data_IF_081827457335
#
_entry.id   IF_081827457335
#
_cell.length_a   1.000
_cell.length_b   1.000
_cell.length_c   1.000
_cell.angle_alpha   90.00
_cell.angle_beta   90.00
_cell.angle_gamma   90.00
#
_symmetry.space_group_name_H-M   'P 1'
#
loop_
_entity.id
_entity.type
_entity.pdbx_description
1 polymer ?
#
# COMPACT_ATOMS: atom_id res chain seq x y z
N UNK A 1 10.83 -15.05 24.76
CA UNK A 1 10.16 -16.42 24.21
C UNK A 1 10.01 -16.84 25.28
N UNK A 2 8.38 -16.59 25.23
CA UNK A 2 7.39 -17.21 26.80
C UNK A 2 7.12 -18.52 26.40
N UNK A 3 7.12 -19.45 26.84
CA UNK A 3 6.46 -20.83 27.08
C UNK A 3 4.74 -21.02 27.76
N UNK A 4 3.85 -20.74 26.62
CA UNK A 4 2.69 -21.25 27.14
C UNK A 4 2.54 -23.14 27.94
N UNK A 5 1.70 -23.03 28.65
CA UNK A 5 1.55 -24.05 29.68
C UNK A 5 0.86 -25.34 28.72
N UNK A 6 2.14 -25.93 28.00
CA UNK A 6 1.75 -27.40 27.24
C UNK A 6 3.21 -27.47 26.27
N UNK A 7 3.09 -27.89 24.87
CA UNK A 7 3.82 -27.93 23.79
C UNK A 7 3.99 -26.97 23.21
N UNK A 8 3.17 -25.96 23.42
CA UNK A 8 3.13 -23.96 22.80
C UNK A 8 4.27 -22.94 23.09
N UNK A 9 4.97 -22.63 22.28
CA UNK A 9 5.90 -21.58 22.28
C UNK A 9 5.41 -19.96 21.67
N UNK A 10 5.70 -18.79 21.79
CA UNK A 10 5.30 -17.69 21.48
C UNK A 10 6.83 -17.07 21.28
N UNK A 11 7.47 -16.41 20.61
CA UNK A 11 8.54 -15.73 19.95
C UNK A 11 8.74 -14.20 19.64
N UNK A 12 9.57 -13.58 19.93
CA UNK A 12 9.06 -12.43 19.81
C UNK A 12 8.56 -12.11 18.58
N UNK A 13 7.77 -10.97 17.98
CA UNK A 13 7.02 -10.69 16.97
C UNK A 13 5.58 -11.22 16.82
N UNK A 14 5.47 -11.83 17.73
CA UNK A 14 4.66 -12.14 18.45
C UNK A 14 3.73 -13.57 17.21
N UNK A 15 5.28 -14.68 17.31
CA UNK A 15 5.00 -15.38 16.48
C UNK A 15 4.49 -16.88 17.31
N UNK A 16 3.47 -17.68 17.15
CA UNK A 16 3.22 -18.93 17.39
C UNK A 16 4.24 -20.08 17.27
N UNK A 17 4.46 -21.11 17.85
CA UNK A 17 5.59 -22.25 17.42
C UNK A 17 4.59 -23.52 18.27
N UNK A 18 4.91 -24.52 17.43
CA UNK A 18 4.82 -25.88 18.17
C UNK A 18 5.21 -26.93 17.75
N UNK A 19 4.95 -27.82 18.42
CA UNK A 19 6.29 -29.30 18.03
C UNK A 19 5.50 -29.85 17.01
N UNK A 20 6.45 -29.28 16.12
CA UNK A 20 6.50 -30.20 14.97
C UNK A 20 6.18 -32.19 14.88
N UNK A 21 6.63 -32.77 16.09
CA UNK A 21 5.89 -34.15 16.24
C UNK A 21 5.18 -34.77 16.64
N UNK A 22 4.07 -33.09 16.71
CA UNK A 22 2.68 -33.33 16.95
C UNK A 22 1.78 -33.07 15.49
N UNK A 23 0.83 -34.15 15.17
CA UNK A 23 -0.26 -34.07 14.09
C UNK A 23 -1.20 -32.45 13.98
N UNK A 24 -1.63 -32.35 15.36
CA UNK A 24 -2.86 -31.10 15.88
C UNK A 24 -2.46 -30.66 17.16
N UNK A 25 -2.87 -29.35 17.11
CA UNK A 25 -3.15 -28.62 18.48
C UNK A 25 -3.49 -28.97 19.33
N UNK A 26 -2.94 -29.22 20.92
CA UNK A 26 -3.93 -29.83 21.88
C UNK A 26 -5.17 -28.23 21.93
N UNK A 27 -6.28 -28.50 22.37
CA UNK A 27 -7.70 -27.62 22.54
C UNK A 27 -7.01 -26.97 23.75
N UNK A 28 -6.47 -26.88 24.70
CA UNK A 28 -6.12 -26.33 25.75
C UNK A 28 -4.71 -25.61 25.00
N UNK A 29 -3.66 -25.66 24.22
CA UNK A 29 -2.82 -24.87 23.55
C UNK A 29 -3.25 -24.14 22.56
N UNK A 30 -4.44 -24.32 21.86
CA UNK A 30 -5.13 -23.65 21.00
C UNK A 30 -5.83 -22.54 21.57
N UNK A 31 -6.81 -22.61 22.75
CA UNK A 31 -6.87 -21.92 23.38
C UNK A 31 -6.38 -20.77 24.06
N UNK A 32 -5.16 -21.20 24.41
CA UNK A 32 -4.08 -20.33 24.75
C UNK A 32 -3.55 -19.37 23.65
N UNK A 33 -3.54 -19.96 22.71
CA UNK A 33 -2.64 -19.23 21.67
C UNK A 33 -3.93 -17.96 21.13
N UNK A 34 -5.24 -18.65 21.04
CA UNK A 34 -6.10 -17.54 20.60
C UNK A 34 -6.18 -16.36 22.05
N UNK A 35 -6.40 -16.84 23.38
CA UNK A 35 -6.31 -15.81 24.01
C UNK A 35 -4.81 -14.91 23.69
N UNK A 36 -3.83 -15.14 24.00
CA UNK A 36 -3.19 -14.53 23.67
C UNK A 36 -2.57 -13.47 22.03
N UNK A 37 -3.66 -14.11 21.38
CA UNK A 37 -3.48 -13.31 20.18
C UNK A 37 -4.96 -12.13 20.17
N UNK A 38 -5.99 -12.62 21.18
CA UNK A 38 -6.37 -11.71 21.56
C UNK A 38 -6.24 -10.41 22.00
N UNK A 39 -4.78 -10.61 22.84
CA UNK A 39 -4.33 -9.30 23.90
C UNK A 39 -3.10 -8.57 22.62
N UNK A 40 -3.06 -9.23 21.67
CA UNK A 40 -2.12 -8.68 20.58
C UNK A 40 -2.71 -7.92 19.71
N UNK A 41 -4.42 -8.18 19.41
CA UNK A 41 -5.33 -7.64 18.89
C UNK A 41 -6.11 -6.20 19.29
N UNK A 42 -5.71 -5.91 20.68
CA UNK A 42 -5.92 -5.01 21.21
C UNK A 42 -5.00 -3.23 20.63
N UNK A 43 -3.53 -3.60 20.23
CA UNK A 43 -2.73 -3.08 19.47
C UNK A 43 -2.67 -3.02 18.17
N UNK A 44 -2.97 -4.25 17.55
CA UNK A 44 -3.75 -4.17 15.71
C UNK A 44 -4.91 -3.13 15.67
N UNK A 45 -5.96 -3.74 16.79
CA UNK A 45 -6.64 -2.16 16.72
C UNK A 45 -6.67 -0.79 17.00
N UNK A 46 -5.89 -0.59 18.05
CA UNK A 46 -5.13 1.02 18.37
C UNK A 46 -4.43 1.44 16.69
N UNK A 47 -3.87 0.40 16.42
CA UNK A 47 -2.99 1.13 15.27
C UNK A 47 -4.40 0.96 14.08
N UNK A 48 -5.13 0.53 13.91
CA UNK A 48 -6.35 0.84 12.80
C UNK A 48 -6.79 2.16 13.71
N UNK A 49 -7.12 2.37 14.74
CA UNK A 49 -8.09 4.00 14.76
C UNK A 49 -7.13 4.98 14.61
N UNK A 50 -5.70 4.80 14.92
CA UNK A 50 -4.98 5.53 14.07
C UNK A 50 -5.04 5.97 13.38
N UNK A 51 -4.86 5.08 12.69
CA UNK A 51 -4.98 5.08 11.01
C UNK A 51 -6.49 5.73 10.85
N UNK A 52 -7.29 5.70 10.81
CA UNK A 52 -8.96 6.06 10.73
C UNK A 52 -8.57 7.35 11.44
N UNK A 53 -7.97 8.07 12.00
CA UNK A 53 -7.59 9.36 12.24
C UNK A 53 -8.93 9.49 14.44
N UNK A 54 -8.35 8.18 14.62
CA UNK A 54 -9.63 8.14 16.19
C UNK A 54 -8.53 8.34 16.79
N UNK A 55 -7.01 9.01 17.39
CA UNK A 55 -6.03 8.92 18.24
C UNK A 55 -6.65 9.05 19.04
N UNK A 56 -5.54 8.78 20.34
CA UNK A 56 -5.86 8.84 22.10
C UNK A 56 -6.51 10.25 22.92
N UNK A 57 -6.26 11.11 21.87
CA UNK A 57 -6.47 12.71 22.36
C UNK A 57 -7.99 12.68 22.33
N UNK A 58 -8.41 12.42 21.39
CA UNK A 58 -9.92 12.38 20.95
C UNK A 58 -11.20 11.57 23.01
N UNK A 59 -10.23 10.42 22.75
CA UNK A 59 -10.55 9.79 23.79
C UNK A 59 -9.74 10.55 25.48
N UNK A 60 -9.69 11.29 25.57
CA UNK A 60 -8.95 11.65 27.25
C UNK A 60 -10.36 12.10 27.73
N UNK A 61 -10.40 12.21 29.22
CA UNK A 61 -11.62 13.16 29.89
C UNK A 61 -11.68 14.13 29.67
N UNK A 62 -12.61 15.18 29.11
CA UNK A 62 -12.73 16.63 28.77
C UNK A 62 -12.45 17.31 30.37
N UNK A 63 -11.47 18.60 29.98
CA UNK A 63 -11.25 19.27 30.58
C UNK A 63 -12.48 20.06 31.16
N UNK A 64 -12.29 20.44 33.18
CA UNK A 64 -13.27 21.45 33.61
C UNK A 64 -13.88 22.55 33.68
N UNK A 65 -12.85 23.52 33.43
CA UNK A 65 -12.32 24.71 32.83
C UNK A 65 -11.22 24.81 31.21
N UNK A 66 -11.97 25.99 30.89
CA UNK A 66 -11.29 26.43 29.30
C UNK A 66 -11.57 26.20 28.22
N UNK A 67 -11.16 26.40 27.37
CA UNK A 67 -11.18 25.68 25.59
C UNK A 67 -10.53 24.27 26.30
N UNK A 68 -11.23 23.23 25.39
CA UNK A 68 -10.52 21.88 25.25
C UNK A 68 -11.03 21.58 23.75
N UNK A 69 -10.24 22.23 22.77
CA UNK A 69 -10.18 21.60 21.33
C UNK A 69 -8.91 20.44 21.62
N UNK A 70 -9.51 19.74 20.80
CA UNK A 70 -8.83 18.26 20.54
C UNK A 70 -8.79 18.38 19.23
N UNK A 71 -7.39 18.42 18.05
CA UNK A 71 -7.20 18.19 17.00
C UNK A 71 -5.99 17.12 16.68
N UNK A 72 -6.31 16.09 15.83
CA UNK A 72 -5.61 15.20 15.44
C UNK A 72 -4.91 15.59 13.50
N UNK A 73 -3.76 15.34 13.74
CA UNK A 73 -2.95 15.41 12.20
C UNK A 73 -2.82 13.87 12.21
N UNK A 74 -4.12 13.29 11.15
CA UNK A 74 -4.29 12.15 11.09
C UNK A 74 -2.46 11.46 9.96
N UNK A 75 -1.23 11.56 10.71
CA UNK A 75 -0.05 11.50 9.80
C UNK A 75 -0.07 9.70 9.90
N UNK A 76 -0.63 8.54 10.42
CA UNK A 76 -0.62 7.40 10.31
C UNK A 76 -1.06 6.68 8.99
N UNK A 77 -2.61 7.57 8.53
CA UNK A 77 -3.31 7.53 7.16
C UNK A 77 -1.83 8.26 5.92
N UNK A 78 -1.82 9.88 6.13
CA UNK A 78 -0.69 9.53 5.37
C UNK A 78 0.06 8.57 5.02
N UNK A 79 0.85 8.53 6.01
CA UNK A 79 2.44 7.15 5.75
C UNK A 79 1.93 6.25 5.00
N UNK A 80 0.81 5.66 5.64
CA UNK A 80 0.60 4.24 5.48
C UNK A 80 -0.01 4.12 3.68
N UNK A 81 -0.79 5.10 3.24
CA UNK A 81 -1.41 5.03 2.15
C UNK A 81 -0.25 5.73 0.89
N UNK A 82 0.42 6.86 1.67
CA UNK A 82 1.73 7.34 0.75
C UNK A 82 2.68 5.94 0.18
N UNK A 83 3.43 5.13 1.65
CA UNK A 83 4.11 4.03 1.55
C UNK A 83 3.34 2.88 0.35
N UNK A 84 2.02 2.91 0.71
CA UNK A 84 1.30 1.17 -0.08
C UNK A 84 1.61 1.44 -1.38
N UNK A 85 0.86 3.38 -1.30
CA UNK A 85 0.95 3.71 -2.88
C UNK A 85 1.98 3.59 -3.51
N UNK A 86 3.13 4.08 -3.15
CA UNK A 86 4.87 3.67 -3.52
C UNK A 86 4.77 2.09 -3.87
N UNK A 87 4.46 1.36 -2.77
CA UNK A 87 4.68 0.03 -3.17
C UNK A 87 3.86 -0.68 -4.37
N UNK A 88 2.55 -0.64 -3.98
CA UNK A 88 1.91 -1.48 -4.89
C UNK A 88 1.28 -0.71 -6.19
N UNK A 89 1.03 0.76 -5.71
CA UNK A 89 0.26 1.53 -6.86
C UNK A 89 0.20 1.29 -8.14
N UNK A 90 1.71 0.69 -8.62
CA UNK A 90 1.67 -0.19 -10.10
C UNK A 90 1.60 -1.52 -9.67
N UNK A 91 1.07 -2.48 -10.03
CA UNK A 91 0.78 -3.56 -9.63
C UNK A 91 2.22 -4.67 -10.19
N UNK A 92 2.56 -5.35 -9.07
CA UNK A 92 3.65 -5.94 -9.52
C UNK A 92 2.86 -7.50 -10.59
N UNK A 93 4.25 -7.33 -11.63
CA UNK A 93 3.83 -8.59 -12.59
C UNK A 93 4.50 -10.06 -11.96
N UNK A 94 3.45 -10.72 -12.09
CA UNK A 94 3.64 -12.18 -11.90
C UNK A 94 3.10 -12.83 -13.10
N UNK A 95 4.48 -13.49 -13.79
CA UNK A 95 4.50 -14.37 -14.89
C UNK A 95 4.98 -15.66 -14.82
N UNK A 96 4.73 -16.84 -15.72
CA UNK A 96 5.29 -17.85 -16.06
C UNK A 96 5.90 -17.84 -17.83
N UNK A 97 7.06 -18.21 -17.69
CA UNK A 97 7.65 -18.74 -19.24
C UNK A 97 6.88 -19.46 -19.80
N UNK A 98 6.09 -20.53 -19.39
CA UNK A 98 5.13 -21.35 -20.81
C UNK A 98 3.62 -20.33 -20.75
N UNK A 99 3.41 -20.67 -22.13
CA UNK A 99 2.75 -19.48 -22.58
C UNK A 99 0.74 -20.14 -21.87
N UNK A 100 0.82 -21.38 -21.86
CA UNK A 100 -0.69 -21.57 -21.44
C UNK A 100 -0.68 -21.61 -20.08
N UNK A 101 0.29 -21.97 -18.99
CA UNK A 101 0.39 -21.74 -18.28
C UNK A 101 0.07 -20.70 -17.04
N UNK A 102 0.91 -19.47 -17.93
CA UNK A 102 0.77 -18.34 -17.65
C UNK A 102 -0.35 -17.37 -18.42
N UNK A 103 -1.34 -18.05 -19.37
CA UNK A 103 -2.39 -17.55 -19.60
C UNK A 103 -3.47 -17.90 -18.22
N UNK A 104 -3.32 -19.24 -17.69
CA UNK A 104 -4.44 -19.73 -16.86
C UNK A 104 -4.21 -19.12 -15.71
N UNK A 105 -2.56 -18.34 -15.15
CA UNK A 105 -2.64 -17.62 -14.36
C UNK A 105 -3.04 -16.56 -13.94
N UNK A 106 -2.73 -15.67 -15.40
CA UNK A 106 -3.97 -14.44 -15.92
C UNK A 106 -5.11 -14.24 -14.99
N UNK A 107 -5.86 -15.68 -16.03
CA UNK A 107 -7.46 -16.03 -15.52
C UNK A 107 -7.85 -15.47 -14.33
N UNK A 108 -7.02 -16.66 -13.19
CA UNK A 108 -6.88 -16.57 -12.27
C UNK A 108 -7.06 -15.43 -11.42
N UNK A 109 -5.86 -14.90 -11.74
CA UNK A 109 -5.32 -13.27 -10.94
C UNK A 109 -6.75 -12.39 -11.11
N UNK A 110 -6.87 -12.45 -12.35
CA UNK A 110 -8.27 -11.43 -12.65
C UNK A 110 -9.75 -11.87 -12.36
N UNK A 111 -10.10 -12.98 -12.19
CA UNK A 111 -11.17 -13.88 -11.79
C UNK A 111 -11.44 -13.53 -10.31
N UNK A 112 -9.98 -13.59 -9.67
CA UNK A 112 -9.99 -13.12 -8.25
C UNK A 112 -9.45 -11.82 -7.73
N UNK A 113 -9.34 -10.89 -8.74
CA UNK A 113 -9.28 -9.35 -8.32
C UNK A 113 -8.01 -9.32 -7.98
N UNK A 114 -7.29 -10.30 -7.87
CA UNK A 114 -5.67 -10.83 -6.96
C UNK A 114 -4.85 -9.36 -6.94
N UNK A 115 -4.69 -8.49 -7.85
CA UNK A 115 -4.45 -7.23 -7.73
C UNK A 115 -4.54 -6.21 -6.36
N UNK A 116 -6.23 -6.05 -6.98
CA UNK A 116 -6.78 -5.08 -5.54
C UNK A 116 -6.61 -5.63 -4.07
N UNK A 117 -6.86 -7.27 -3.71
CA UNK A 117 -6.55 -8.00 -2.54
C UNK A 117 -5.17 -8.14 -2.38
N UNK A 118 -3.95 -8.06 -3.31
CA UNK A 118 -3.05 -8.11 -2.68
C UNK A 118 -1.99 -6.29 -2.14
N UNK A 119 -2.81 -5.41 -2.47
CA UNK A 119 -2.64 -4.01 -2.51
C UNK A 119 -3.12 -4.12 -0.98
N UNK A 120 -4.77 -4.38 -0.45
CA UNK A 120 -4.85 -4.85 0.83
C UNK A 120 -4.15 -5.27 1.72
N UNK A 121 -3.74 -6.51 1.12
CA UNK A 121 -2.75 -7.01 2.04
C UNK A 121 -1.51 -6.61 2.54
N UNK A 122 -1.07 -5.45 1.95
CA UNK A 122 0.12 -4.74 1.35
C UNK A 122 -0.15 -3.37 2.83
N UNK A 123 -1.23 -2.84 2.66
CA UNK A 123 -2.03 -1.89 3.32
C UNK A 123 -2.40 -2.03 5.04
N UNK A 124 -2.92 -3.70 4.93
CA UNK A 124 -3.09 -4.38 6.11
C UNK A 124 -1.66 -4.15 7.33
N UNK A 125 -0.77 -5.17 6.06
CA UNK A 125 0.96 -5.20 6.67
C UNK A 125 1.42 -3.63 6.71
N UNK A 126 0.86 -2.71 6.47
CA UNK A 126 1.76 -1.43 6.75
C UNK A 126 1.38 -1.03 8.30
N UNK A 127 -0.12 -1.44 8.12
CA UNK A 127 -0.89 -0.97 9.54
C UNK A 127 -0.36 -1.75 11.12
N UNK A 128 -0.34 -3.24 10.40
CA UNK A 128 -0.63 -4.04 11.75
C UNK A 128 1.12 -4.33 11.28
N UNK A 129 1.99 -4.67 11.01
CA UNK A 129 2.77 -5.29 10.40
C UNK A 129 2.71 -6.77 9.81
N UNK A 130 1.70 -7.33 10.05
CA UNK A 130 1.38 -8.23 9.64
C UNK A 130 -0.13 -8.55 8.82
N UNK A 131 -0.45 -9.36 7.65
CA UNK A 131 -1.98 -10.23 7.18
C UNK A 131 -1.51 -11.19 6.64
N UNK A 132 -2.58 -11.98 6.57
CA UNK A 132 -2.55 -13.52 6.08
C UNK A 132 -3.52 -13.17 4.66
N UNK A 133 -2.91 -13.96 3.62
CA UNK A 133 -3.65 -14.42 2.38
C UNK A 133 -4.03 -15.92 2.91
N UNK A 134 -5.65 -16.45 2.28
CA UNK A 134 -6.10 -17.30 2.61
C UNK A 134 -6.88 -17.51 1.56
N UNK A 135 -6.11 -18.96 1.10
CA UNK A 135 -6.87 -19.87 0.01
C UNK A 135 -7.94 -20.82 0.46
N UNK A 136 -9.01 -20.57 -0.06
CA UNK A 136 -10.82 -21.23 -0.28
C UNK A 136 -11.05 -21.85 -1.65
N UNK A 137 -12.16 -22.64 -0.90
CA UNK A 137 -12.92 -23.05 -2.93
C UNK A 137 -14.49 -22.38 -2.07
N UNK A 138 -15.25 -21.79 -3.53
CA UNK A 138 -16.37 -21.62 -3.39
C UNK A 138 -17.28 -22.51 -3.14
N UNK A 139 -18.56 -22.77 -3.67
CA UNK A 139 -19.24 -23.62 -3.86
C UNK A 139 -19.46 -23.95 -5.16
N UNK A 140 -18.71 -23.49 -6.24
CA UNK A 140 -18.31 -24.27 -7.30
C UNK A 140 -17.01 -24.97 -7.45
N UNK A 141 -16.95 -24.96 -6.28
CA UNK A 141 -15.07 -25.43 -6.20
C UNK A 141 -14.07 -25.04 -6.87
N UNK A 142 -14.35 -23.86 -7.40
CA UNK A 142 -13.05 -22.74 -7.85
C UNK A 142 -11.98 -22.51 -6.72
N UNK A 143 -10.87 -22.44 -7.06
CA UNK A 143 -9.87 -21.45 -6.25
C UNK A 143 -9.82 -20.17 -6.04
N UNK A 144 -10.45 -19.98 -4.72
CA UNK A 144 -10.64 -18.30 -4.63
C UNK A 144 -9.57 -17.97 -3.24
N UNK A 145 -9.18 -16.48 -3.36
CA UNK A 145 -8.09 -16.06 -2.70
C UNK A 145 -9.31 -14.84 -1.46
N UNK A 146 -9.34 -14.83 -0.32
CA UNK A 146 -9.23 -13.92 0.66
C UNK A 146 -8.05 -13.64 1.70
N UNK A 147 -8.17 -12.72 1.86
CA UNK A 147 -7.29 -11.95 3.18
C UNK A 147 -7.75 -11.84 4.52
N UNK A 148 -6.92 -11.80 5.34
CA UNK A 148 -7.38 -11.74 6.66
C UNK A 148 -6.42 -11.18 8.07
N UNK A 149 -7.19 -10.47 8.70
CA UNK A 149 -6.64 -9.78 9.78
C UNK A 149 -5.84 -10.33 10.81
N UNK A 150 -5.05 -9.79 11.32
CA UNK A 150 -4.62 -10.40 12.61
C UNK A 150 -4.98 -10.20 13.71
N UNK A 151 -6.30 -9.58 13.72
CA UNK A 151 -7.05 -9.43 14.74
C UNK A 151 -8.11 -10.58 15.42
N UNK A 152 -8.30 -11.60 13.89
CA UNK A 152 -9.24 -12.87 13.91
C UNK A 152 -8.38 -13.51 13.56
N UNK A 153 -7.14 -13.64 12.99
CA UNK A 153 -6.36 -14.68 12.50
C UNK A 153 -4.85 -14.85 12.99
N UNK A 154 -4.44 -16.18 13.35
CA UNK A 154 -3.21 -15.83 13.69
C UNK A 154 -2.81 -17.58 12.78
N UNK A 155 -0.96 -17.84 12.53
CA UNK A 155 -0.23 -18.49 11.62
C UNK A 155 0.23 -19.36 12.99
N UNK A 156 0.46 -20.30 13.07
CA UNK A 156 0.80 -21.33 14.11
C UNK A 156 2.34 -22.02 13.30
N UNK A 157 3.47 -21.80 12.93
CA UNK A 157 4.57 -22.42 12.85
C UNK A 157 5.23 -23.88 13.66
N UNK A 158 5.52 -24.35 13.10
CA UNK A 158 6.65 -25.83 13.37
C UNK A 158 7.77 -25.56 14.30
N UNK A 159 8.05 -26.06 15.68
CA UNK A 159 9.51 -26.03 15.86
C UNK A 159 10.68 -26.23 15.20
N UNK A 160 10.52 -26.62 13.49
CA UNK A 160 12.01 -26.67 12.83
C UNK A 160 12.52 -25.18 12.58
N UNK A 161 13.79 -25.57 12.02
CA UNK A 161 14.61 -24.55 11.55
C UNK A 161 13.86 -23.99 10.71
N UNK A 162 13.15 -24.88 9.88
CA UNK A 162 12.44 -24.24 8.08
C UNK A 162 10.85 -23.54 8.54
N UNK A 163 10.65 -23.44 10.00
CA UNK A 163 9.76 -22.91 10.63
C UNK A 163 8.32 -23.09 9.49
N UNK A 164 8.19 -24.08 8.82
CA UNK A 164 7.21 -24.64 8.32
C UNK A 164 5.57 -23.99 8.67
N UNK A 165 4.27 -23.36 8.30
CA UNK A 165 3.02 -23.77 8.62
C UNK A 165 3.08 -24.58 9.47
N UNK A 166 2.22 -25.32 10.35
CA UNK A 166 1.97 -26.03 10.95
C UNK A 166 0.58 -25.99 11.10
N UNK A 167 -0.50 -25.07 11.19
CA UNK A 167 -1.79 -24.46 11.46
C UNK A 167 -2.05 -23.00 10.95
N UNK A 168 -3.10 -22.94 10.64
CA UNK A 168 -4.13 -21.48 10.57
C UNK A 168 -5.06 -21.49 10.76
N UNK A 169 -5.49 -20.17 11.87
CA UNK A 169 -6.13 -19.89 12.81
C UNK A 169 -7.02 -19.20 12.60
N UNK A 170 -8.89 -19.18 12.02
CA UNK A 170 -9.73 -18.25 12.01
C UNK A 170 -10.38 -18.46 13.20
N UNK A 171 -10.95 -16.87 14.04
CA UNK A 171 -11.67 -17.42 15.30
C UNK A 171 -12.68 -16.03 15.18
N UNK A 172 -13.60 -15.84 15.77
CA UNK A 172 -14.94 -14.76 16.01
C UNK A 172 -15.56 -15.01 17.17
N UNK A 173 -16.28 -14.24 17.57
CA UNK A 173 -17.42 -14.15 19.06
C UNK A 173 -18.69 -14.22 18.11
N UNK A 174 -19.39 -16.00 18.44
CA UNK A 174 -20.62 -16.50 18.29
C UNK A 174 -21.31 -14.93 18.64
N UNK A 175 -22.37 -14.46 18.42
CA UNK A 175 -22.96 -13.81 18.50
C UNK A 175 -24.32 -14.10 19.53
N UNK A 176 -24.55 -15.25 18.92
CA UNK A 176 -25.81 -16.15 20.27
C UNK A 176 -25.45 -16.60 21.12
N UNK A 177 -24.24 -17.49 21.57
CA UNK A 177 -23.63 -18.08 22.34
C UNK A 177 -22.84 -17.29 23.44
N UNK A 178 -22.65 -16.27 23.18
CA UNK A 178 -21.16 -15.56 23.09
C UNK A 178 -19.76 -16.33 23.56
N UNK A 179 -19.85 -17.47 22.66
CA UNK A 179 -18.32 -18.08 22.56
C UNK A 179 -17.92 -18.35 21.96
N UNK A 180 -16.50 -17.96 21.84
CA UNK A 180 -15.23 -18.34 20.84
C UNK A 180 -15.88 -19.75 19.82
N UNK A 181 -15.94 -18.78 18.47
CA UNK A 181 -16.24 -19.86 17.20
C UNK A 181 -14.64 -20.08 16.50
N UNK A 182 -14.21 -20.84 15.55
CA UNK A 182 -13.67 -20.73 15.17
C UNK A 182 -13.10 -21.78 14.19
N UNK A 183 -12.26 -21.83 13.57
CA UNK A 183 -11.93 -22.79 12.41
C UNK A 183 -10.48 -23.29 12.23
N UNK A 184 -9.80 -24.27 12.11
CA UNK A 184 -8.43 -24.54 12.28
C UNK A 184 -7.81 -25.39 11.05
N UNK A 185 -7.13 -24.69 10.27
CA UNK A 185 -6.49 -25.70 9.10
C UNK A 185 -5.68 -26.26 8.85
N UNK A 186 -5.33 -27.44 8.53
CA UNK A 186 -4.25 -27.84 8.41
C UNK A 186 -3.86 -28.08 7.30
N UNK A 187 -2.53 -29.14 7.12
CA UNK A 187 -2.54 -29.90 5.95
C UNK A 187 -3.46 -30.18 5.09
N UNK A 188 -3.90 -31.20 5.98
CA UNK A 188 -4.75 -32.24 5.47
C UNK A 188 -6.24 -32.45 6.05
N UNK A 189 -6.58 -31.64 6.86
CA UNK A 189 -7.58 -31.34 7.52
C UNK A 189 -8.26 -30.27 8.22
N UNK A 190 -9.29 -29.94 8.60
CA UNK A 190 -9.88 -28.75 8.86
C UNK A 190 -10.39 -28.96 10.33
N UNK A 191 -10.12 -28.67 11.23
CA UNK A 191 -11.69 -28.48 12.48
C UNK A 191 -11.90 -27.42 12.81
N UNK A 192 -13.47 -27.83 13.36
CA UNK A 192 -13.76 -26.54 13.90
C UNK A 192 -14.02 -26.41 15.50
N UNK A 193 -14.04 -25.27 15.81
CA UNK A 193 -14.13 -25.49 17.71
C UNK A 193 -14.88 -24.45 17.71
N UNK A 194 -15.81 -24.86 19.14
CA UNK A 194 -16.64 -23.54 20.02
C UNK A 194 -16.59 -23.50 21.45
N UNK A 195 -16.10 -22.57 21.73
CA UNK A 195 -14.91 -22.92 23.25
C UNK A 195 -13.94 -23.79 23.71
N UNK A 196 -14.12 -24.69 24.17
CA UNK A 196 -13.28 -25.85 24.73
C UNK A 196 -13.54 -26.68 23.61
N UNK A 197 -14.73 -27.01 23.01
CA UNK A 197 -15.03 -28.10 22.18
C UNK A 197 -14.26 -28.13 20.87
N UNK A 198 -13.28 -29.11 20.12
CA UNK A 198 -12.75 -29.04 18.49
C UNK A 198 -13.33 -30.47 18.37
N UNK A 199 -14.16 -29.95 17.10
CA UNK A 199 -14.32 -31.15 16.10
C UNK A 199 -13.91 -30.69 15.14
N UNK A 200 -13.87 -32.56 13.99
CA UNK A 200 -13.75 -32.37 12.71
C UNK A 200 -14.87 -31.66 11.97
N UNK A 201 -14.11 -30.95 11.09
CA UNK A 201 -15.04 -30.85 10.03
C UNK A 201 -15.27 -31.51 8.83
N UNK A 202 -16.72 -31.60 8.38
CA UNK A 202 -17.29 -32.15 7.20
C UNK A 202 -16.88 -31.72 5.98
N UNK A 203 -15.79 -30.70 5.82
CA UNK A 203 -14.60 -30.06 4.70
C UNK A 203 -13.26 -30.51 5.20
N UNK A 204 -12.52 -31.29 3.72
CA UNK A 204 -11.25 -31.25 3.80
C UNK A 204 -10.47 -30.33 3.27
N UNK A 205 -9.31 -30.28 3.71
CA UNK A 205 -8.69 -29.23 2.86
C UNK A 205 -7.98 -30.28 2.07
N UNK A 206 -8.48 -30.20 0.94
CA UNK A 206 -7.51 -30.21 -0.57
C UNK A 206 -6.16 -30.15 -1.76
N UNK A 207 -5.59 -29.18 -0.94
CA UNK A 207 -4.43 -28.24 -0.95
C UNK A 207 -3.26 -29.09 -0.56
N UNK A 208 -3.27 -30.16 0.29
CA UNK A 208 -2.15 -31.15 1.32
C UNK A 208 -1.22 -29.90 1.73
N UNK A 209 -1.46 -29.00 1.66
CA UNK A 209 -0.62 -27.54 2.87
C UNK A 209 -1.80 -26.68 3.31
N UNK A 210 -1.46 -26.21 4.65
CA UNK A 210 -1.97 -25.00 4.98
C UNK A 210 -2.20 -23.89 4.38
N UNK A 211 -3.37 -24.31 4.19
CA UNK A 211 -4.45 -22.82 3.07
C UNK A 211 -3.59 -21.31 3.22
N UNK A 212 -3.10 -21.12 3.99
CA UNK A 212 -2.79 -19.37 4.36
C UNK A 212 -1.48 -19.27 4.21
N UNK A 213 -1.10 -17.97 3.84
CA UNK A 213 0.34 -17.28 4.31
C UNK A 213 0.23 -16.09 4.98
N UNK A 214 1.46 -15.81 5.86
CA UNK A 214 1.37 -14.60 6.19
C UNK A 214 2.66 -13.69 5.23
N UNK A 215 2.02 -12.58 5.41
CA UNK A 215 2.84 -11.45 4.84
C UNK A 215 3.31 -10.48 5.54
N UNK A 216 4.37 -9.90 5.71
CA UNK A 216 4.69 -8.77 6.64
C UNK A 216 6.34 -8.19 5.64
N UNK A 217 6.63 -6.72 5.88
CA UNK A 217 6.88 -5.89 5.80
C UNK A 217 8.47 -6.19 6.38
N UNK A 218 8.38 -6.37 7.68
CA UNK A 218 9.83 -6.81 7.98
C UNK A 218 9.97 -7.67 8.98
N UNK A 219 10.98 -8.58 9.42
CA UNK A 219 10.74 -9.84 10.54
C UNK A 219 10.10 -9.40 11.82
N UNK A 220 10.24 -8.02 12.49
CA UNK A 220 9.59 -7.82 13.41
C UNK A 220 8.28 -7.63 13.68
N UNK A 221 7.90 -7.93 12.78
CA UNK A 221 6.17 -7.45 12.14
C UNK A 221 5.41 -6.40 12.50
N UNK A 222 6.70 -5.28 12.80
CA UNK A 222 6.14 -3.99 13.33
C UNK A 222 5.37 -3.34 11.72
N UNK A 223 4.23 -2.61 11.84
CA UNK A 223 3.60 -1.57 10.85
C UNK A 223 4.45 -0.29 10.43
N UNK A 224 4.25 0.59 9.34
CA UNK A 224 5.11 1.79 9.17
C UNK A 224 5.37 2.60 9.69
N UNK A 225 4.09 3.05 10.27
CA UNK A 225 4.18 4.01 11.74
C UNK A 225 4.38 3.64 13.19
N UNK A 226 4.64 2.29 13.71
CA UNK A 226 4.63 1.85 14.92
C UNK A 226 6.15 2.35 15.82
N UNK A 227 6.91 3.08 14.88
CA UNK A 227 8.00 3.57 15.71
C UNK A 227 7.88 5.11 15.66
N UNK A 228 6.49 5.97 15.51
CA UNK A 228 6.58 7.25 15.44
C UNK A 228 5.23 7.57 16.44
N UNK A 229 4.42 5.87 16.69
CA UNK A 229 3.07 6.69 17.33
C UNK A 229 3.58 7.63 18.66
N UNK A 230 4.06 7.73 19.08
CA UNK A 230 4.52 8.54 20.64
C UNK A 230 4.61 9.89 20.10
N UNK A 231 5.24 10.28 19.13
CA UNK A 231 5.51 11.65 18.31
C UNK A 231 3.84 12.05 17.69
N UNK A 232 3.88 11.13 16.80
CA UNK A 232 2.42 11.61 16.89
C UNK A 232 1.62 12.09 17.61
N UNK A 233 1.41 11.18 18.60
CA UNK A 233 0.63 11.44 20.20
C UNK A 233 0.74 13.00 20.39
N UNK A 234 1.87 13.11 20.50
CA UNK A 234 2.71 14.05 20.82
C UNK A 234 2.24 15.42 20.10
N UNK A 235 2.21 15.45 18.78
CA UNK A 235 2.08 16.55 17.77
C UNK A 235 0.83 16.91 18.12
N UNK A 236 -0.44 15.92 18.17
CA UNK A 236 -1.60 16.30 18.54
C UNK A 236 -2.07 17.05 19.57
N UNK A 237 -1.10 16.38 20.76
CA UNK A 237 -1.19 17.31 22.04
C UNK A 237 -0.94 18.93 21.49
N UNK A 238 0.32 18.75 20.97
CA UNK A 238 0.83 20.31 21.34
C UNK A 238 -0.18 21.47 20.21
N UNK A 239 -0.46 20.13 19.00
CA UNK A 239 -1.25 21.30 18.24
C UNK A 239 -2.32 22.06 19.00
N UNK A 240 -3.35 20.91 19.83
CA UNK A 240 -4.60 20.92 20.69
C UNK A 240 -4.59 21.71 21.88
N UNK A 241 -3.07 22.09 22.25
CA UNK A 241 -2.31 23.22 23.10
C UNK A 241 -2.48 24.40 22.57
N UNK A 242 -1.84 24.54 21.56
CA UNK A 242 -1.96 25.78 20.60
C UNK A 242 -3.23 26.14 20.06
N UNK A 243 -4.06 25.62 19.70
CA UNK A 243 -5.82 25.81 19.68
C UNK A 243 -6.50 26.03 20.65
N UNK A 244 -6.16 25.93 21.53
CA UNK A 244 -6.45 26.24 23.37
C UNK A 244 -6.10 27.54 23.73
N UNK A 245 -4.70 27.49 23.56
CA UNK A 245 -4.30 29.05 23.71
C UNK A 245 -4.82 29.50 22.69
N UNK A 246 -4.85 29.79 21.51
CA UNK A 246 -5.15 31.09 20.59
C UNK A 246 -6.69 31.18 21.01
N UNK A 247 -7.65 30.47 21.15
CA UNK A 247 -8.72 30.30 21.77
C UNK A 247 -9.03 31.41 23.40
N UNK A 248 -8.73 30.86 24.03
CA UNK A 248 -8.08 31.40 25.22
C UNK A 248 -7.82 32.97 25.01
N UNK A 249 -6.87 33.59 23.91
CA UNK A 249 -5.89 34.45 24.03
C UNK A 249 -7.27 35.55 23.51
N UNK A 250 -8.48 35.19 22.54
CA UNK A 250 -9.55 36.13 22.06
C UNK A 250 -10.26 36.34 23.55
N UNK A 251 -10.03 35.83 24.58
CA UNK A 251 -10.93 36.13 25.65
C UNK A 251 -9.59 37.13 26.02
N UNK A 252 -8.32 37.95 25.93
CA UNK A 252 -7.97 38.16 27.05
C UNK A 252 -8.01 39.32 27.99
N UNK A 253 -8.06 38.82 29.66
CA UNK A 253 -7.99 39.54 30.67
C UNK A 253 -7.58 40.81 30.89
N UNK A 254 -9.20 41.95 30.91
CA UNK A 254 -9.35 43.13 31.00
C UNK A 254 -8.90 43.82 32.36
N UNK A 255 -7.19 43.76 32.73
CA UNK A 255 -6.87 44.61 33.95
C UNK A 255 -7.36 45.81 34.35
N UNK A 256 -8.19 46.48 35.36
CA UNK A 256 -8.63 47.96 35.34
C UNK A 256 -8.82 47.80 36.60
N UNK A 257 -7.67 49.16 37.46
CA UNK A 257 -7.48 49.37 38.64
C UNK A 257 -7.15 50.83 38.75
N UNK A 258 -7.70 51.19 40.23
CA UNK A 258 -7.40 52.35 40.21
C UNK A 258 -8.83 53.41 39.70
N UNK A 259 -10.06 52.66 38.61
CA UNK A 259 -11.08 53.11 37.94
C UNK A 259 -12.17 52.80 38.81
N UNK A 260 -13.28 54.03 38.89
CA UNK A 260 -14.57 53.51 39.36
C UNK A 260 -15.31 53.07 38.84
N UNK A 261 -15.98 52.14 38.71
CA UNK A 261 -16.93 51.94 37.36
C UNK A 261 -18.23 51.50 38.08
N UNK A 262 -18.50 51.03 39.39
CA UNK A 262 -19.43 51.13 39.91
C UNK A 262 -19.98 52.90 40.59
N UNK A 263 -21.27 52.64 39.70
CA UNK A 263 -22.35 53.88 39.73
C UNK A 263 -23.22 54.03 40.41
N UNK A 264 -23.55 53.04 40.90
CA UNK A 264 -25.25 52.77 41.53
C UNK A 264 -24.28 52.36 43.30
N UNK A 265 -23.16 51.83 43.38
CA UNK A 265 -22.94 51.48 44.80
C UNK A 265 -22.98 50.33 45.43
N UNK A 266 -22.92 49.09 44.41
CA UNK A 266 -23.34 48.19 44.59
C UNK A 266 -22.59 46.97 45.01
N UNK A 267 -20.73 47.98 44.79
CA UNK A 267 -19.77 46.74 44.71
C UNK A 267 -19.27 46.51 43.20
N UNK A 268 -20.30 46.51 42.27
CA UNK A 268 -19.66 45.45 41.04
C UNK A 268 -19.88 46.76 40.04
N UNK A 269 -18.66 46.52 38.99
CA UNK A 269 -18.93 47.31 38.04
C UNK A 269 -20.16 47.32 37.03
N UNK A 270 -20.62 48.82 36.87
CA UNK A 270 -21.86 48.66 35.87
C UNK A 270 -21.65 48.33 34.65
N UNK A 271 -20.30 48.60 33.74
CA UNK A 271 -19.74 48.09 32.50
C UNK A 271 -19.83 46.68 32.33
N UNK A 272 -20.88 45.92 31.56
CA UNK A 272 -21.05 44.95 31.14
C UNK A 272 -19.79 44.66 30.11
N UNK A 273 -18.62 44.36 30.77
CA UNK A 273 -17.65 43.83 29.94
C UNK A 273 -17.62 42.81 29.69
N UNK A 274 -17.72 42.44 27.73
CA UNK A 274 -17.42 41.08 27.43
C UNK A 274 -16.96 39.66 27.90
N UNK A 275 -18.02 39.15 28.83
CA UNK A 275 -18.01 38.04 28.53
C UNK A 275 -16.94 37.38 30.61
N UNK A 276 -16.83 38.46 31.41
CA UNK A 276 -16.73 38.32 32.97
C UNK A 276 -15.20 37.93 32.92
N UNK A 277 -14.58 38.50 31.71
CA UNK A 277 -12.94 38.38 31.96
C UNK A 277 -12.30 39.63 31.79
N UNK A 278 -12.37 39.89 33.52
CA UNK A 278 -12.00 41.02 33.79
C UNK A 278 -11.08 41.12 35.69
N UNK A 279 -10.29 42.01 35.54
CA UNK A 279 -9.46 42.08 37.00
C UNK A 279 -9.94 43.05 37.43
N UNK A 280 -10.78 43.82 38.35
CA UNK A 280 -11.07 44.73 38.35
C UNK A 280 -10.86 45.37 40.17
N UNK A 281 -10.47 46.56 40.43
CA UNK A 281 -9.88 46.82 41.52
C UNK A 281 -9.84 48.23 41.85
N UNK A 282 -11.18 48.76 42.26
CA UNK A 282 -11.20 50.24 42.72
C UNK A 282 -10.21 50.75 43.50
N UNK A 283 -9.98 50.05 44.53
CA UNK A 283 -8.68 50.71 45.31
C UNK A 283 -7.56 51.04 45.48
N UNK A 284 -7.20 51.09 44.16
CA UNK A 284 -5.70 51.70 43.49
C UNK A 284 -5.56 53.30 43.58
N UNK A 285 -4.58 53.63 44.00
CA UNK A 285 -4.16 54.99 44.13
C UNK A 285 -4.65 55.30 43.08
N UNK A 286 -5.79 56.80 42.53
CA UNK A 286 -5.75 57.01 41.16
C UNK A 286 -4.60 57.56 40.36
N UNK A 287 -3.44 57.83 40.83
CA UNK A 287 -1.76 58.33 40.61
C UNK A 287 -1.48 56.70 39.88
N UNK A 288 -1.62 55.85 39.96
CA UNK A 288 -1.99 54.50 39.70
C UNK A 288 -2.71 53.65 38.82
N UNK A 289 -3.72 54.53 38.15
CA UNK A 289 -4.58 53.49 37.81
C UNK A 289 -4.24 53.01 36.03
N UNK A 290 -4.18 51.78 35.89
CA UNK A 290 -4.11 51.20 34.83
C UNK A 290 -4.70 50.52 33.99
N UNK A 291 -5.26 50.50 32.85
CA UNK A 291 -6.25 49.84 31.94
C UNK A 291 -5.41 48.99 31.21
N UNK A 292 -5.11 48.18 31.60
CA UNK A 292 -4.61 47.04 30.05
C UNK A 292 -5.23 45.65 30.10
N UNK A 293 -4.73 45.26 28.54
CA UNK A 293 -4.88 43.51 28.08
C UNK A 293 -4.03 43.01 29.05
N UNK A 294 -3.63 41.84 30.12
CA UNK A 294 -2.78 41.16 30.32
C UNK A 294 -2.88 40.45 29.23
N UNK A 295 -1.42 40.05 28.59
CA UNK A 295 -1.15 38.74 27.69
C UNK A 295 -0.34 38.35 28.16
N UNK A 296 -0.51 36.87 27.87
CA UNK A 296 0.57 35.83 28.37
C UNK A 296 2.11 36.16 27.59
N UNK A 297 3.02 35.72 28.54
CA UNK A 297 4.44 35.93 27.57
C UNK A 297 4.14 34.81 26.13
N UNK A 298 4.33 35.67 25.56
CA UNK A 298 4.42 35.20 23.40
C UNK A 298 5.47 33.85 23.73
N UNK A 299 4.96 32.36 23.45
CA UNK A 299 5.20 31.64 23.57
C UNK A 299 5.47 30.59 22.24
N UNK A 300 4.93 31.57 20.79
CA UNK A 300 4.46 31.15 19.85
C UNK A 300 5.75 30.24 19.02
N UNK A 301 6.58 31.09 18.78
CA UNK A 301 7.92 31.05 18.23
C UNK A 301 8.36 29.44 19.00
N UNK A 302 8.45 29.10 20.02
CA UNK A 302 8.90 27.83 20.23
C UNK A 302 7.96 27.07 20.24
N UNK A 303 6.90 27.20 20.23
CA UNK A 303 5.87 25.73 19.91
C UNK A 303 5.59 25.12 18.16
N UNK A 304 5.87 26.67 17.46
CA UNK A 304 6.24 26.71 15.99
C UNK A 304 7.27 25.50 16.02
N UNK A 305 8.66 25.88 16.82
CA UNK A 305 9.64 24.66 16.66
C UNK A 305 10.15 23.33 17.00
N UNK A 306 8.88 23.34 18.12
CA UNK A 306 8.48 22.13 18.49
C UNK A 306 7.65 21.09 17.23
N UNK A 307 6.36 22.03 17.03
CA UNK A 307 5.72 21.37 15.46
C UNK A 307 6.88 20.61 14.39
N UNK A 308 7.28 21.68 14.39
CA UNK A 308 8.41 21.51 12.96
C UNK A 308 8.87 20.31 13.20
N UNK A 309 9.97 20.40 14.50
CA UNK A 309 10.73 19.23 14.89
C UNK A 309 9.87 18.18 14.77
N UNK A 310 8.86 17.53 15.15
CA UNK A 310 8.24 16.19 15.98
C UNK A 310 7.51 16.50 14.21
N UNK A 311 7.56 17.02 13.46
CA UNK A 311 6.89 16.41 11.71
C UNK A 311 7.76 16.06 11.12
N UNK A 312 9.20 17.05 10.95
CA UNK A 312 10.36 16.25 10.68
C UNK A 312 10.72 14.84 11.24
N UNK A 313 11.19 14.55 12.36
CA UNK A 313 10.99 13.20 13.09
C UNK A 313 10.44 12.70 12.70
N UNK A 314 9.22 12.54 12.71
CA UNK A 314 8.06 11.54 12.55
C UNK A 314 8.27 10.83 10.84
N UNK A 315 8.61 11.91 9.70
CA UNK A 315 9.09 11.40 8.41
C UNK A 315 10.56 11.00 8.10
N UNK A 316 11.24 10.95 9.22
CA UNK A 316 12.50 11.08 9.32
C UNK A 316 12.89 9.86 9.98
N UNK A 317 11.49 9.40 10.81
CA UNK A 317 12.29 8.00 11.84
C UNK A 317 11.02 7.03 10.99
N UNK A 318 10.09 7.11 10.24
CA UNK A 318 9.13 6.43 9.45
C UNK A 318 9.52 5.99 7.88
N UNK A 319 10.60 6.75 7.71
CA UNK A 319 11.16 6.65 6.48
C UNK A 319 10.82 6.72 5.01
N UNK A 320 9.18 7.39 5.48
CA UNK A 320 8.44 7.94 4.84
C UNK A 320 8.72 9.59 4.06
N UNK A 321 8.39 9.56 2.94
CA UNK A 321 8.88 10.56 2.66
C UNK A 321 7.54 11.76 2.38
N UNK A 322 8.00 12.98 2.68
CA UNK A 322 7.20 14.20 3.08
C UNK A 322 7.18 14.56 1.75
N UNK A 323 6.20 14.34 1.19
CA UNK A 323 5.74 14.64 -0.41
C UNK A 323 5.62 16.60 -0.51
N UNK A 324 4.80 17.21 1.03
CA UNK A 324 4.34 18.18 1.05
C UNK A 324 5.91 19.79 1.07
N UNK A 325 6.97 18.41 1.86
CA UNK A 325 7.98 19.38 1.34
C UNK A 325 8.48 19.96 0.45
N UNK A 326 8.93 21.66 1.19
CA UNK A 326 9.15 22.61 -0.51
C UNK A 326 10.02 22.16 -1.29
N UNK A 327 11.13 21.17 -1.05
CA UNK A 327 11.98 20.55 -1.64
C UNK A 327 11.26 19.52 -3.07
N UNK A 328 10.35 18.94 -3.20
CA UNK A 328 9.52 18.58 -3.81
C UNK A 328 9.10 19.41 -4.83
N UNK A 329 8.49 20.53 -3.87
CA UNK A 329 7.86 21.74 -5.29
C UNK A 329 8.89 22.55 -6.05
N UNK A 330 10.36 22.75 -5.61
CA UNK A 330 10.78 23.06 -6.30
C UNK A 330 11.94 22.83 -7.41
N UNK A 331 13.15 23.41 -8.35
CA UNK A 331 13.68 22.92 -9.41
C UNK A 331 14.64 21.99 -8.85
N UNK A 332 14.10 21.07 -8.07
CA UNK A 332 15.47 19.98 -7.43
C UNK A 332 15.70 18.89 -8.57
N UNK A 333 17.40 18.91 -9.18
CA UNK A 333 17.34 17.29 -9.94
C UNK A 333 16.39 16.63 -9.68
N UNK A 334 16.29 15.90 -10.31
CA UNK A 334 15.81 14.46 -10.57
C UNK A 334 16.46 13.64 -9.66
N UNK A 335 18.11 13.54 -9.92
CA UNK A 335 18.74 13.01 -8.68
C UNK A 335 19.09 13.38 -7.30
N UNK A 336 18.75 14.53 -6.90
CA UNK A 336 18.36 14.92 -6.07
C UNK A 336 17.20 14.95 -4.77
N UNK A 337 15.76 14.48 -5.90
CA UNK A 337 14.34 13.59 -5.18
C UNK A 337 14.88 12.42 -5.36
N UNK A 338 15.43 11.67 -6.16
CA UNK A 338 15.75 10.16 -5.92
C UNK A 338 16.52 9.86 -4.27
N UNK A 339 17.82 10.54 -3.78
CA UNK A 339 18.13 10.38 -2.57
C UNK A 339 17.20 10.91 -1.54
N UNK A 340 16.46 11.62 -1.73
CA UNK A 340 15.39 12.13 -0.84
C UNK A 340 14.44 10.83 -0.99
N UNK A 341 14.03 10.31 -1.93
CA UNK A 341 13.23 8.98 -1.60
C UNK A 341 14.30 7.24 -0.99
N UNK A 342 15.53 7.65 -0.94
CA UNK A 342 16.47 6.43 -0.66
C UNK A 342 15.88 6.01 0.84
N UNK A 343 15.54 6.60 1.32
CA UNK A 343 14.98 5.53 2.81
C UNK A 343 13.60 4.54 2.69
N UNK A 344 13.01 5.46 2.03
CA UNK A 344 11.20 4.47 1.58
C UNK A 344 11.31 3.52 0.42
N UNK A 345 12.54 3.80 -0.13
CA UNK A 345 13.06 3.06 -1.22
C UNK A 345 13.84 1.80 -0.79
N UNK A 346 14.88 1.41 0.24
CA UNK A 346 15.42 1.05 0.67
C UNK A 346 13.87 -0.05 1.73
N UNK A 347 13.35 0.48 2.03
CA UNK A 347 12.16 -0.21 3.01
C UNK A 347 11.50 -0.99 1.94
N UNK A 348 10.97 -0.24 0.65
CA UNK A 348 10.04 -1.19 -0.06
C UNK A 348 11.17 -2.16 -0.70
N UNK A 349 12.52 -2.35 -0.92
CA UNK A 349 13.01 -3.51 -1.31
C UNK A 349 13.34 -4.48 -0.14
N UNK A 350 13.37 -4.30 0.94
CA UNK A 350 13.12 -5.13 2.19
C UNK A 350 11.51 -5.61 1.88
N UNK A 351 10.79 -4.99 1.77
CA UNK A 351 8.91 -5.81 2.31
C UNK A 351 9.04 -6.37 0.37
N UNK A 352 9.70 -6.33 -0.33
CA UNK A 352 9.15 -7.06 -2.12
C UNK A 352 9.85 -8.28 -1.36
N UNK A 353 10.84 -8.18 -1.27
CA UNK A 353 11.87 -10.05 -0.75
C UNK A 353 10.66 -10.70 -0.21
N UNK A 354 10.39 -10.11 1.48
CA UNK A 354 9.36 -10.59 2.17
C UNK A 354 8.22 -10.88 1.27
N UNK A 355 7.57 -10.17 0.30
CA UNK A 355 6.36 -10.24 -0.48
C UNK A 355 6.84 -11.33 -1.67
N UNK A 356 7.37 -11.07 -2.04
CA UNK A 356 8.45 -12.34 -3.64
C UNK A 356 8.36 -13.92 -2.56
N UNK A 357 8.61 -13.86 -1.43
CA UNK A 357 8.47 -15.20 -1.12
C UNK A 357 7.29 -15.87 -0.78
N UNK A 358 6.63 -15.13 -0.23
CA UNK A 358 4.97 -15.11 0.75
C UNK A 358 4.21 -15.29 -0.28
N UNK A 359 4.47 -14.56 -1.77
CA UNK A 359 3.73 -15.02 -2.80
C UNK A 359 4.19 -16.06 -3.81
N UNK A 360 5.16 -16.39 -3.84
CA UNK A 360 5.38 -18.49 -4.36
C UNK A 360 4.98 -18.93 -3.11
N UNK A 361 5.05 -18.67 -1.59
CA UNK A 361 4.44 -20.01 -1.07
C UNK A 361 2.70 -20.04 -1.41
N UNK A 362 2.06 -18.68 -1.44
CA UNK A 362 0.51 -18.56 -2.10
C UNK A 362 0.84 -19.45 -3.53
N UNK A 363 1.50 -18.70 -4.15
CA UNK A 363 0.92 -19.86 -5.71
C UNK A 363 1.43 -21.21 -5.90
N UNK A 364 2.42 -22.01 -4.95
CA UNK A 364 2.52 -22.79 -4.51
C UNK A 364 1.06 -23.61 -3.88
N UNK A 365 0.50 -22.95 -2.93
CA UNK A 365 -0.92 -23.56 -2.35
C UNK A 365 -1.95 -23.25 -3.67
N UNK A 366 -2.36 -22.49 -4.33
CA UNK A 366 -2.83 -22.40 -5.85
C UNK A 366 -3.16 -23.34 -7.04
N UNK A 367 -1.37 -23.80 -7.00
CA UNK A 367 -1.29 -24.77 -8.32
C UNK A 367 -1.23 -26.06 -7.45
N UNK A 368 -1.14 -26.62 -6.22
CA UNK A 368 -0.98 -27.82 -5.40
C UNK A 368 -2.34 -28.56 -6.11
N UNK A 369 -3.62 -27.31 -6.29
CA UNK A 369 -5.41 -28.37 -6.37
C UNK A 369 -5.40 -28.33 -8.02
N UNK A 370 -4.55 -28.79 -8.64
CA UNK A 370 -4.20 -28.85 -10.23
C UNK A 370 -5.65 -28.15 -11.16
N UNK A 371 -5.91 -27.45 -10.29
CA UNK A 371 -7.29 -26.56 -11.28
C UNK A 371 -7.07 -25.13 -11.74
N UNK A 372 -5.89 -24.92 -11.56
CA UNK A 372 -4.82 -23.41 -12.36
C UNK A 372 -4.34 -23.75 -13.24
N UNK A 373 -3.41 -24.44 -12.78
CA UNK A 373 -2.44 -24.71 -13.38
C UNK A 373 -1.91 -25.99 -13.26
N UNK A 374 -1.45 -27.12 -14.64
CA UNK A 374 -1.47 -28.61 -14.37
C UNK A 374 0.07 -29.00 -13.38
N UNK A 375 0.66 -28.23 -14.11
CA UNK A 375 2.42 -28.24 -13.96
C UNK A 375 2.25 -27.58 -12.06
N UNK A 376 2.07 -28.53 -11.04
CA UNK A 376 2.34 -28.14 -9.31
C UNK A 376 3.48 -27.48 -9.21
N UNK A 377 4.40 -27.75 -10.06
CA UNK A 377 6.00 -27.47 -9.81
C UNK A 377 6.22 -25.86 -10.29
N UNK A 378 5.01 -25.49 -11.59
CA UNK A 378 5.12 -24.27 -11.83
C UNK A 378 5.65 -22.95 -10.94
N UNK A 379 5.25 -22.84 -9.87
CA UNK A 379 5.44 -21.89 -8.85
C UNK A 379 6.97 -21.80 -8.41
N UNK A 380 7.72 -22.62 -8.96
CA UNK A 380 9.20 -22.70 -8.66
C UNK A 380 10.06 -21.29 -9.90
N UNK A 381 9.18 -21.66 -11.06
CA UNK A 381 9.41 -20.84 -11.75
C UNK A 381 8.84 -19.41 -12.41
N UNK A 382 7.81 -19.21 -11.19
CA UNK A 382 6.98 -17.94 -11.37
C UNK A 382 8.15 -16.32 -11.30
N UNK A 383 7.93 -15.72 -12.30
CA UNK A 383 8.85 -14.36 -11.97
C UNK A 383 7.65 -13.18 -11.54
N UNK A 384 8.37 -12.58 -10.69
CA UNK A 384 7.62 -11.32 -9.84
C UNK A 384 8.17 -10.21 -10.38
N UNK A 385 7.99 -8.92 -10.97
CA UNK A 385 8.87 -7.55 -11.43
C UNK A 385 7.49 -6.95 -10.35
N UNK A 386 8.53 -6.36 -9.14
CA UNK A 386 7.81 -4.81 -8.31
C UNK A 386 8.50 -3.79 -9.20
N UNK A 387 7.82 -2.73 -9.67
CA UNK A 387 8.24 -1.53 -9.75
C UNK A 387 7.82 -0.57 -8.64
N UNK A 388 7.81 0.72 -8.29
CA UNK A 388 7.95 1.36 -7.13
C UNK A 388 6.99 2.72 -8.58
N UNK A 389 6.25 3.22 -7.73
CA UNK A 389 5.18 4.37 -8.48
C UNK A 389 5.96 5.44 -8.38
N UNK A 390 6.61 5.65 -9.32
CA UNK A 390 7.40 7.21 -9.19
C UNK A 390 7.07 8.36 -10.15
N UNK A 391 6.78 9.21 -10.40
CA UNK A 391 6.56 9.81 -11.64
C UNK A 391 7.96 9.90 -12.85
N UNK A 392 7.26 9.43 -14.00
CA UNK A 392 8.42 9.01 -14.90
C UNK A 392 8.12 10.35 -15.61
N UNK A 393 9.64 10.90 -15.92
CA UNK A 393 9.73 12.06 -16.95
C UNK A 393 9.59 10.96 -18.02
N UNK A 394 8.81 10.82 -18.83
CA UNK A 394 8.92 10.35 -20.35
C UNK A 394 9.92 10.93 -21.18
N UNK A 395 10.52 12.10 -21.00
CA UNK A 395 11.80 12.50 -22.07
C UNK A 395 13.00 11.70 -21.67
N UNK A 396 12.66 11.98 -20.38
CA UNK A 396 14.08 11.77 -19.81
C UNK A 396 14.46 9.87 -19.93
N UNK A 397 13.29 8.88 -19.86
CA UNK A 397 13.22 7.35 -19.96
C UNK A 397 13.48 7.27 -21.52
N UNK A 398 12.73 8.24 -22.41
CA UNK A 398 13.25 7.84 -24.22
C UNK A 398 14.09 8.58 -24.58
N UNK A 399 15.05 9.40 -24.17
CA UNK A 399 16.37 9.50 -24.15
C UNK A 399 16.89 8.53 -23.24
N UNK A 400 17.02 8.07 -22.39
CA UNK A 400 17.83 6.34 -21.85
C UNK A 400 17.82 5.52 -22.55
N UNK A 401 16.40 5.32 -23.22
CA UNK A 401 15.78 4.05 -24.18
C UNK A 401 17.18 4.55 -25.65
N UNK A 402 17.13 5.49 -26.24
CA UNK A 402 18.00 6.10 -27.16
C UNK A 402 19.50 5.73 -27.11
N UNK A 403 19.42 6.30 -26.06
CA UNK A 403 20.79 6.41 -25.59
C UNK A 403 21.49 4.45 -25.41
N UNK A 404 20.75 3.64 -24.81
CA UNK A 404 20.87 2.01 -24.58
C UNK A 404 20.84 1.91 -25.76
N UNK A 405 20.20 2.31 -26.93
CA UNK A 405 20.00 1.75 -27.89
C UNK A 405 21.29 1.40 -29.09
N UNK A 406 21.64 0.05 -29.34
CA UNK A 406 22.52 -0.59 -29.66
C UNK A 406 23.86 -1.06 -28.82
N UNK A 407 24.19 -0.25 -27.31
CA UNK A 407 24.94 -0.94 -26.66
C UNK A 407 24.56 -1.90 -25.69
N UNK A 408 23.23 -1.94 -25.53
CA UNK A 408 22.31 -3.37 -25.13
C UNK A 408 21.28 -3.85 -25.96
N UNK A 409 21.16 -5.56 -25.83
CA UNK A 409 19.92 -5.95 -26.15
C UNK A 409 19.03 -5.22 -26.07
N UNK A 410 18.03 -5.43 -26.83
CA UNK A 410 16.45 -4.31 -27.02
C UNK A 410 15.83 -4.86 -25.89
N UNK A 411 15.58 -6.31 -25.75
CA UNK A 411 14.84 -7.19 -24.68
C UNK A 411 15.39 -6.43 -22.92
N UNK A 412 16.66 -6.18 -22.95
CA UNK A 412 17.38 -5.53 -21.82
C UNK A 412 17.19 -4.09 -21.43
N UNK A 413 17.11 -3.46 -22.87
CA UNK A 413 16.67 -2.15 -22.26
C UNK A 413 15.63 -1.57 -22.32
N UNK A 414 14.23 -2.98 -22.82
CA UNK A 414 12.84 -2.42 -22.40
C UNK A 414 12.77 -3.03 -21.21
N UNK A 415 13.52 -3.89 -20.74
CA UNK A 415 13.25 -4.51 -19.27
C UNK A 415 13.79 -3.29 -18.23
N UNK A 416 14.59 -2.51 -18.46
CA UNK A 416 14.91 -1.21 -17.22
C UNK A 416 14.19 -0.14 -18.00
N UNK A 417 13.12 -0.23 -18.59
CA UNK A 417 12.41 0.69 -19.05
C UNK A 417 10.72 0.62 -18.34
N UNK A 418 10.69 1.56 -18.05
CA UNK A 418 9.38 1.89 -17.24
C UNK A 418 7.96 2.46 -18.13
N UNK A 419 8.65 2.56 -19.29
CA UNK A 419 7.50 3.01 -20.63
C UNK A 419 6.70 1.72 -21.17
N UNK A 420 7.33 0.60 -20.99
CA UNK A 420 7.50 -0.59 -21.27
C UNK A 420 6.99 -2.08 -20.53
N UNK A 421 5.73 -1.72 -20.34
CA UNK A 421 5.42 -3.15 -19.40
C UNK A 421 5.98 -4.24 -19.82
N UNK A 422 5.78 -4.64 -20.49
CA UNK A 422 6.05 -6.38 -21.43
C UNK A 422 7.24 -6.33 -22.42
N UNK A 423 8.34 -6.20 -22.15
CA UNK A 423 9.55 -6.08 -22.79
C UNK A 423 9.35 -7.28 -24.38
N UNK A 424 8.69 -8.56 -24.42
CA UNK A 424 8.57 -9.65 -25.23
C UNK A 424 7.65 -9.44 -25.97
N UNK A 425 6.56 -8.58 -25.49
CA UNK A 425 5.30 -8.46 -26.31
C UNK A 425 5.05 -7.36 -27.05
N UNK A 426 6.38 -6.28 -26.56
CA UNK A 426 6.56 -5.07 -27.35
C UNK A 426 7.60 -5.89 -28.48
N UNK A 427 8.49 -6.24 -28.39
CA UNK A 427 9.59 -6.98 -29.51
C UNK A 427 8.70 -7.77 -30.18
N UNK A 428 7.92 -8.59 -30.02
CA UNK A 428 6.83 -9.43 -30.84
C UNK A 428 5.96 -8.39 -32.04
N UNK A 429 5.07 -6.89 -31.09
CA UNK A 429 4.88 -5.97 -32.23
C UNK A 429 5.24 -5.55 -32.66
N UNK A 430 6.89 -5.06 -32.37
CA UNK A 430 7.89 -4.67 -33.71
C UNK A 430 8.36 -5.11 -34.68
N UNK A 431 8.39 -6.47 -34.22
CA UNK A 431 9.21 -8.01 -35.68
C UNK A 431 7.55 -7.82 -36.33
N UNK A 432 6.06 -7.93 -35.73
CA UNK A 432 4.87 -7.96 -36.60
C UNK A 432 5.05 -6.39 -37.53
N UNK A 433 4.77 -5.49 -37.40
CA UNK A 433 5.46 -4.36 -37.69
C UNK A 433 6.02 -3.71 -38.47
N UNK A 434 7.12 -4.71 -38.50
CA UNK A 434 8.30 -4.08 -39.47
C UNK A 434 8.08 -5.27 -40.95
N UNK A 435 7.74 -6.49 -40.46
CA UNK A 435 7.03 -7.77 -41.29
C UNK A 435 6.10 -6.62 -42.13
N UNK A 436 5.38 -6.04 -41.92
CA UNK A 436 4.06 -5.51 -42.59
C UNK A 436 4.55 -4.44 -42.92
N UNK A 437 5.46 -3.71 -42.70
CA UNK A 437 5.88 -2.51 -43.60
C UNK A 437 6.95 -3.17 -44.82
N UNK A 438 7.66 -4.00 -44.78
CA UNK A 438 8.73 -5.01 -45.59
C UNK A 438 7.02 -5.54 -46.82
N UNK A 439 6.21 -6.13 -46.45
CA UNK A 439 5.38 -6.78 -47.15
C UNK A 439 4.46 -5.80 -48.09
N UNK A 440 4.36 -4.14 -46.95
CA UNK A 440 3.51 -3.49 -47.96
C UNK A 440 4.84 -2.73 -49.13
N UNK A 441 5.96 -2.70 -48.70
CA UNK A 441 7.06 -2.31 -49.21
C UNK A 441 6.98 -3.34 -50.66
N UNK A 442 6.86 -4.34 -50.55
CA UNK A 442 6.94 -5.17 -51.31
C UNK A 442 6.08 -5.77 -52.92
N UNK A 443 4.62 -5.29 -52.21
CA UNK A 443 3.83 -4.77 -52.57
C UNK A 443 3.56 -3.80 -53.70
N UNK A 444 3.75 -2.78 -53.35
CA UNK A 444 3.82 -1.13 -54.06
C UNK A 444 5.34 -1.65 -55.03
N UNK A 445 6.20 -2.06 -54.59
CA UNK A 445 6.99 -2.60 -55.58
C UNK A 445 7.13 -3.26 -57.01
N UNK A 446 6.24 -4.05 -56.47
CA UNK A 446 5.81 -5.58 -57.35
C UNK A 446 4.28 -4.42 -58.03
N UNK A 447 3.81 -3.81 -57.76
CA UNK A 447 3.13 -2.66 -58.50
C UNK A 447 3.11 -1.80 -59.24
N UNK A 448 4.43 -1.15 -58.88
CA UNK A 448 4.71 -0.40 -59.93
C UNK A 448 6.02 -1.00 -60.69
N UNK A 449 6.61 -2.63 -60.87
CA UNK A 449 6.65 -3.11 -61.93
C UNK A 449 5.82 -3.75 -63.37
N UNK A 450 4.71 -3.65 -62.31
CA UNK A 450 3.54 -4.31 -63.14
C UNK A 450 2.93 -2.69 -63.65
N UNK A 451 2.73 -1.85 -63.70
CA UNK A 451 2.79 -0.49 -63.75
C UNK A 451 3.87 -0.47 -65.18
N UNK A 452 4.86 -0.33 -64.97
CA UNK A 452 5.58 0.02 -65.83
C UNK A 452 6.26 -1.12 -67.35
N UNK A 453 5.89 -2.01 -66.86
CA UNK A 453 5.42 -3.54 -67.79
C UNK A 453 4.13 -3.07 -68.69
N UNK A 454 3.05 -2.88 -67.93
CA UNK A 454 1.98 -2.24 -68.53
C UNK A 454 1.70 -1.08 -69.26
N UNK A 455 2.86 -0.12 -69.37
CA UNK A 455 3.37 1.39 -70.25
C UNK A 455 4.15 0.77 -70.90
N UNK A 456 5.01 0.09 -70.58
CA UNK A 456 6.13 -0.28 -72.16
C UNK A 456 5.25 -1.05 -72.86
N UNK A 457 4.65 -2.03 -72.72
CA UNK A 457 3.47 -2.77 -73.71
C UNK A 457 2.39 -1.94 -74.55
N UNK A 458 2.14 -0.88 -73.88
CA UNK A 458 1.33 0.45 -74.17
C UNK A 458 2.09 1.20 -75.74
N UNK A 459 3.56 1.42 -75.12
CA UNK A 459 4.28 2.45 -76.02
C UNK A 459 4.45 1.29 -77.01
N UNK A 460 5.25 0.25 -77.06
CA UNK A 460 5.06 -1.44 -77.98
C UNK A 460 3.80 -1.42 -78.90
N UNK A 461 2.74 -1.31 -78.29
CA UNK A 461 1.47 -1.62 -79.46
C UNK A 461 1.24 -0.18 -79.86
N UNK A 462 1.67 1.24 -79.25
CA UNK A 462 1.63 2.17 -80.10
C UNK A 462 2.62 2.50 -81.47
N UNK A 463 3.85 2.04 -81.42
CA UNK A 463 4.71 1.48 -82.19
C UNK A 463 4.40 0.70 -83.37
N UNK A 464 3.81 -0.18 -83.24
CA UNK A 464 3.19 -1.42 -84.03
C UNK A 464 2.30 -1.02 -84.60
N UNK A 465 1.27 -0.04 -84.05
CA UNK A 465 0.43 0.94 -84.99
C UNK A 465 0.61 1.94 -86.02
N UNK A 466 1.83 2.44 -85.46
CA UNK A 466 2.26 3.37 -86.33
C UNK A 466 3.09 3.05 -87.67
N UNK A 467 3.30 2.11 -87.32
CA UNK A 467 4.19 1.16 -88.43
C UNK A 467 3.37 0.41 -89.74
N UNK A 468 1.72 0.02 -89.14
CA UNK A 468 0.51 -0.20 -89.45
C UNK A 468 -0.18 1.09 -91.04
N UNK A 469 0.18 2.48 -90.22
CA UNK A 469 -0.44 3.47 -90.52
C UNK A 469 -0.02 4.16 -92.11
N UNK A 470 1.36 3.67 -92.00
CA UNK A 470 2.56 4.50 -92.94
C UNK A 470 3.02 3.66 -94.11
N UNK A 471 2.29 2.35 -94.54
CA UNK A 471 2.00 1.33 -95.07
C UNK A 471 1.12 0.80 -96.37
N UNK A 472 -0.23 2.01 -96.42
CA UNK A 472 -1.39 2.34 -97.14
C UNK A 472 -1.66 3.67 -97.52
N UNK A 473 -0.17 3.62 -98.44
CA UNK A 473 -0.39 4.82 -99.30
C UNK A 473 1.17 5.09 -100.59
N UNK A 474 0.87 3.65 -101.62
CA UNK A 474 1.29 3.91 -102.74
C UNK A 474 0.57 2.87 -103.91
N UNK A 475 -0.54 3.16 -104.90
CA UNK A 475 -0.48 2.67 -105.78
C UNK A 475 -1.92 2.74 -106.28
N UNK A 476 -1.63 3.91 -106.36
CA UNK A 476 -3.13 4.42 -107.98
C UNK A 476 -2.32 5.61 -108.62
N UNK A 477 -1.59 5.35 -109.80
CA UNK A 477 -1.61 5.76 -111.37
C UNK A 477 -0.28 5.68 -112.26
N UNK A 478 -0.94 4.69 -113.13
CA UNK A 478 -0.87 4.12 -114.65
C UNK A 478 -1.10 2.98 -114.86
#
# INVERSE_FOLDING_TARGET
METVNGKGQILDGHIFIYSADEEELDPHDLLSFMRRNIQYAKDYKHNMQMYLGNHDILNQQRRMYGPDNRLVANLPHYIVDTYNGFFTGIPPKITLDDKNENEALQQWNDTNSFQDKLSEISKQTDIYGRSFAFIYQDENADTCIAYASPTDAFMVYDDTVARKPFAFVRYWKDTESGLWTGMVYYANKIKTFKGSIVEDSDQNNMYNLVPAVEFYGNEERQGVFDNVKTLIDELDRVLSQKANQVEYFDNAYLKILGLDLDEDGDGRPDANLIGNQMIYSPNADAANADVEFISKPDGDNMQEHIIDRLVSMIYQVSMVANLNDEAFAGNSSGVALQYKLLPMRNMAANKERKFTQALRKLYRIVFSADQVVKDKDAWQDLLFDFKQNLPIDISEEADTLQKLSGVVSKETAFRNSRLIDDPKKEIERMQKEKQEEINQALQHSASATDQMLMDDQKENDKEIVGFRKNGESDDEEE
#
